data_IF_740145085544
#
_entry.id   IF_740145085544
#
_cell.length_a   1.000
_cell.length_b   1.000
_cell.length_c   1.000
_cell.angle_alpha   90.00
_cell.angle_beta   90.00
_cell.angle_gamma   90.00
#
_symmetry.space_group_name_H-M   'P 1'
#
loop_
_entity.id
_entity.type
_entity.pdbx_description
1 polymer ?
#
# COMPACT_ATOMS: atom_id res chain seq x y z
N UNK A 1 5.76 -7.22 -23.52
CA UNK A 1 6.07 -5.64 -24.59
C UNK A 1 6.81 -5.27 -23.92
N UNK A 2 7.76 -4.41 -24.50
CA UNK A 2 8.88 -3.14 -24.73
C UNK A 2 8.02 -1.76 -23.64
N UNK A 3 8.57 -1.41 -22.48
CA UNK A 3 7.65 -0.28 -21.62
C UNK A 3 7.93 0.89 -22.71
N UNK A 4 9.05 0.95 -24.20
CA UNK A 4 8.28 2.81 -24.41
C UNK A 4 7.27 2.45 -25.58
N UNK A 5 7.35 0.95 -26.16
CA UNK A 5 5.79 0.92 -26.48
C UNK A 5 4.62 1.03 -25.72
N UNK A 6 4.42 0.53 -24.54
CA UNK A 6 3.60 1.17 -23.34
C UNK A 6 3.49 2.80 -23.33
N UNK A 7 4.64 3.32 -23.30
CA UNK A 7 4.82 4.84 -23.09
C UNK A 7 4.27 5.33 -24.42
N UNK A 8 4.49 4.60 -25.27
CA UNK A 8 4.17 6.07 -27.03
C UNK A 8 2.25 5.42 -26.70
N UNK A 9 2.19 4.15 -26.34
CA UNK A 9 0.68 4.07 -26.87
C UNK A 9 -0.41 4.55 -25.71
N UNK A 10 0.29 4.90 -24.35
CA UNK A 10 -0.05 5.64 -23.09
C UNK A 10 -0.50 7.04 -23.92
N UNK A 11 0.33 8.16 -24.58
CA UNK A 11 0.92 8.99 -24.83
C UNK A 11 -0.23 9.52 -26.03
N UNK A 12 -0.22 8.28 -26.70
CA UNK A 12 -0.89 8.89 -28.20
C UNK A 12 -2.66 9.08 -27.91
N UNK A 13 -2.82 7.86 -26.83
CA UNK A 13 -4.42 7.96 -26.50
C UNK A 13 -4.85 9.57 -25.33
N UNK A 14 -3.61 9.22 -24.40
CA UNK A 14 -3.59 11.00 -23.52
C UNK A 14 -4.00 12.30 -24.38
N UNK A 15 -2.80 12.25 -25.15
CA UNK A 15 -2.94 13.50 -26.35
C UNK A 15 -4.32 13.73 -26.90
N UNK A 16 -4.44 12.30 -27.75
CA UNK A 16 -5.76 12.59 -28.46
C UNK A 16 -6.87 13.08 -27.60
N UNK A 17 -7.28 11.99 -26.45
CA UNK A 17 -8.57 12.46 -25.41
C UNK A 17 -7.87 13.93 -24.92
N UNK A 18 -6.84 14.47 -24.63
CA UNK A 18 -6.59 16.08 -24.34
C UNK A 18 -7.32 16.84 -25.57
N UNK A 19 -6.74 16.63 -26.95
CA UNK A 19 -7.40 17.21 -28.18
C UNK A 19 -9.06 16.94 -28.50
N UNK A 20 -9.30 15.76 -28.04
CA UNK A 20 -10.17 15.65 -28.41
C UNK A 20 -12.13 16.41 -27.63
N UNK A 21 -10.91 16.85 -25.74
CA UNK A 21 -11.92 17.40 -25.12
C UNK A 21 -11.44 18.50 -24.83
N UNK A 22 -10.82 19.18 -25.74
CA UNK A 22 -10.06 20.91 -25.98
C UNK A 22 -10.33 21.14 -24.12
N UNK A 23 -8.88 20.39 -23.61
CA UNK A 23 -8.76 20.37 -22.18
C UNK A 23 -7.64 21.50 -22.36
N UNK A 24 -7.43 22.69 -21.44
CA UNK A 24 -6.22 24.32 -21.54
C UNK A 24 -6.33 23.84 -20.41
N UNK A 25 -4.94 24.73 -20.29
CA UNK A 25 -4.33 25.08 -19.03
C UNK A 25 -5.17 26.02 -18.10
N UNK A 26 -5.51 25.89 -17.16
CA UNK A 26 -6.12 26.96 -16.51
C UNK A 26 -5.78 27.45 -15.11
N UNK A 27 -6.36 29.41 -15.07
CA UNK A 27 -6.57 29.23 -13.39
C UNK A 27 -7.34 28.41 -12.54
N UNK A 28 -8.69 28.04 -12.87
CA UNK A 28 -9.28 27.62 -12.15
C UNK A 28 -9.43 26.34 -11.35
N UNK A 29 -9.36 26.39 -10.11
CA UNK A 29 -9.08 25.10 -9.17
C UNK A 29 -9.82 23.97 -9.24
N UNK A 30 -11.64 24.36 -9.70
CA UNK A 30 -12.46 23.30 -10.20
C UNK A 30 -12.11 22.69 -11.77
N UNK A 31 -11.54 23.54 -12.16
CA UNK A 31 -11.66 22.84 -14.03
C UNK A 31 -10.21 21.85 -14.01
N UNK A 32 -8.95 22.40 -13.09
CA UNK A 32 -7.69 21.57 -13.52
C UNK A 32 -7.63 20.16 -13.18
N UNK A 33 -8.56 20.31 -11.57
CA UNK A 33 -9.02 19.27 -10.83
C UNK A 33 -9.75 18.03 -11.36
N UNK A 34 -10.87 18.57 -12.54
CA UNK A 34 -11.76 17.92 -12.99
C UNK A 34 -10.98 16.91 -14.21
N UNK A 35 -10.25 18.10 -15.33
CA UNK A 35 -9.61 17.78 -16.22
C UNK A 35 -8.28 16.76 -15.87
N UNK A 36 -7.42 16.91 -15.06
CA UNK A 36 -6.93 15.87 -13.94
C UNK A 36 -7.65 14.58 -13.55
N UNK A 37 -8.73 14.66 -13.11
CA UNK A 37 -8.96 13.22 -12.63
C UNK A 37 -9.74 12.46 -13.96
N UNK A 38 -9.78 13.15 -14.83
CA UNK A 38 -10.33 12.56 -16.38
C UNK A 38 -9.09 12.35 -17.24
N UNK A 39 -8.71 12.34 -17.19
CA UNK A 39 -6.94 11.64 -17.41
C UNK A 39 -6.70 10.52 -17.15
N UNK A 40 -6.73 11.23 -15.33
CA UNK A 40 -6.03 9.61 -14.97
C UNK A 40 -7.56 8.71 -14.64
N UNK A 41 -8.71 9.20 -15.42
CA UNK A 41 -9.44 7.74 -15.28
C UNK A 41 -9.36 6.89 -16.90
N UNK A 42 -9.06 7.78 -17.82
CA UNK A 42 -8.57 7.55 -18.71
C UNK A 42 -7.51 6.15 -18.69
N UNK A 43 -6.13 6.82 -18.42
CA UNK A 43 -4.94 6.26 -18.07
C UNK A 43 -5.45 4.63 -17.22
N UNK A 44 -5.87 4.73 -15.99
CA UNK A 44 -6.47 3.82 -15.48
C UNK A 44 -7.28 2.55 -16.29
N UNK A 45 -8.01 3.20 -17.27
CA UNK A 45 -8.99 2.34 -17.90
C UNK A 45 -8.05 1.34 -18.62
N UNK A 46 -6.73 2.27 -19.41
CA UNK A 46 -5.91 1.56 -20.45
C UNK A 46 -5.34 0.64 -19.40
N UNK A 47 -4.83 1.12 -18.27
CA UNK A 47 -4.12 0.30 -17.51
C UNK A 47 -4.78 -1.30 -17.18
N UNK A 48 -6.14 -1.15 -17.02
CA UNK A 48 -6.96 -2.26 -17.07
C UNK A 48 -6.99 -3.16 -17.70
N UNK A 49 -7.45 -2.86 -19.11
CA UNK A 49 -7.19 -3.54 -20.35
C UNK A 49 -6.06 -4.19 -20.24
N UNK A 50 -4.72 -3.41 -20.39
CA UNK A 50 -3.29 -4.54 -20.49
C UNK A 50 -3.52 -5.22 -19.17
N UNK A 51 -3.17 -4.80 -17.95
CA UNK A 51 -3.53 -6.08 -17.12
C UNK A 51 -4.24 -7.34 -17.22
N UNK A 52 -5.48 -7.29 -17.71
CA UNK A 52 -6.32 -8.38 -17.94
C UNK A 52 -6.11 -8.92 -19.02
N UNK A 53 -5.59 -8.68 -19.93
CA UNK A 53 -4.62 -9.28 -21.31
C UNK A 53 -3.75 -10.01 -20.62
N UNK A 54 -2.72 -9.60 -19.86
CA UNK A 54 -1.58 -10.25 -18.88
C UNK A 54 -1.73 -11.55 -18.35
N UNK A 55 -3.19 -11.10 -17.21
CA UNK A 55 -4.12 -11.80 -16.14
C UNK A 55 -4.68 -13.42 -17.59
N UNK A 56 -4.88 -12.84 -18.49
CA UNK A 56 -5.90 -14.11 -19.33
C UNK A 56 -5.15 -14.84 -20.15
N UNK A 57 -3.67 -14.08 -20.29
CA UNK A 57 -2.40 -15.10 -20.99
C UNK A 57 -2.24 -16.94 -19.89
N UNK A 58 -2.69 -17.80 -20.29
CA UNK A 58 -2.46 -18.81 -19.86
C UNK A 58 -1.10 -19.52 -20.06
N UNK A 59 -0.32 -19.01 -21.27
CA UNK A 59 1.22 -19.09 -21.49
C UNK A 59 1.88 -18.51 -19.97
N UNK A 60 1.73 -17.57 -19.70
CA UNK A 60 2.41 -16.51 -18.98
C UNK A 60 2.98 -17.18 -17.46
N UNK A 61 4.25 -17.66 -17.35
CA UNK A 61 4.51 -17.68 -15.62
C UNK A 61 4.35 -17.00 -14.94
N UNK A 62 4.43 -17.12 -13.41
CA UNK A 62 4.31 -15.77 -12.12
C UNK A 62 5.61 -14.86 -12.41
N UNK A 63 6.50 -14.87 -12.85
CA UNK A 63 7.64 -13.83 -13.52
C UNK A 63 7.39 -13.29 -14.45
N UNK A 64 6.79 -13.78 -15.35
CA UNK A 64 6.03 -12.82 -16.49
C UNK A 64 5.35 -12.41 -16.21
N UNK A 65 4.35 -13.20 -15.56
CA UNK A 65 2.74 -12.03 -15.13
C UNK A 65 3.55 -10.79 -14.34
N UNK A 66 4.73 -10.88 -13.10
CA UNK A 66 4.93 -9.81 -12.46
C UNK A 66 5.93 -8.65 -13.43
N UNK A 67 6.87 -9.13 -14.00
CA UNK A 67 7.48 -8.25 -15.28
C UNK A 67 6.48 -7.32 -15.82
N UNK A 68 5.43 -8.00 -16.88
CA UNK A 68 4.76 -7.07 -17.80
C UNK A 68 3.64 -6.44 -16.88
N UNK A 69 3.25 -6.86 -15.76
CA UNK A 69 2.29 -6.06 -14.62
C UNK A 69 3.20 -4.79 -13.61
N UNK A 70 4.70 -4.93 -13.98
CA UNK A 70 5.69 -3.95 -13.10
C UNK A 70 5.83 -2.71 -14.52
N UNK A 71 5.93 -3.48 -15.53
CA UNK A 71 5.74 -2.56 -16.72
C UNK A 71 4.46 -1.38 -17.08
N UNK A 72 3.35 -1.83 -16.91
CA UNK A 72 1.96 -1.58 -17.31
C UNK A 72 1.38 -0.29 -15.95
N UNK A 73 1.90 -0.79 -15.20
CA UNK A 73 1.86 0.23 -13.97
C UNK A 73 2.96 1.24 -14.07
N UNK A 74 4.12 1.15 -14.03
CA UNK A 74 5.41 1.80 -14.32
C UNK A 74 4.71 3.16 -15.14
N UNK A 75 4.39 2.48 -16.65
CA UNK A 75 4.41 3.28 -17.53
C UNK A 75 2.90 3.94 -17.55
N UNK A 76 1.72 3.40 -16.63
CA UNK A 76 0.80 4.40 -16.33
C UNK A 76 0.70 5.74 -15.26
N UNK A 77 2.05 5.24 -14.68
CA UNK A 77 2.38 5.55 -13.36
C UNK A 77 2.95 7.50 -13.89
N UNK A 78 3.78 6.84 -14.68
CA UNK A 78 4.81 8.42 -15.78
C UNK A 78 3.62 9.08 -16.29
N UNK A 79 2.58 8.29 -17.32
CA UNK A 79 1.61 9.27 -17.40
C UNK A 79 0.67 10.38 -16.43
N UNK A 80 0.50 9.57 -15.34
CA UNK A 80 -0.46 10.39 -14.19
C UNK A 80 0.40 11.44 -13.67
N UNK A 81 1.85 11.13 -13.68
CA UNK A 81 2.43 12.42 -13.16
C UNK A 81 2.62 13.18 -14.29
N UNK A 82 3.09 13.10 -15.29
CA UNK A 82 3.42 14.02 -16.17
C UNK A 82 1.83 15.14 -16.40
N UNK A 83 0.99 14.28 -17.20
CA UNK A 83 -0.51 15.02 -17.41
C UNK A 83 -0.66 15.89 -16.21
N UNK A 84 -0.82 15.54 -14.85
CA UNK A 84 -1.43 15.67 -13.66
C UNK A 84 -0.51 17.29 -13.63
N UNK A 85 1.18 17.06 -13.62
CA UNK A 85 1.87 18.11 -13.86
C UNK A 85 1.76 19.44 -15.18
N UNK A 86 1.31 18.81 -16.38
CA UNK A 86 1.16 20.29 -16.94
C UNK A 86 -0.31 20.78 -16.83
N UNK A 87 -1.33 20.29 -15.85
CA UNK A 87 -2.37 20.95 -15.72
C UNK A 87 -2.55 21.66 -14.54
N UNK A 88 -1.33 20.79 -13.17
CA UNK A 88 -1.63 21.62 -11.66
C UNK A 88 -0.31 20.94 -11.42
N UNK A 89 0.74 21.74 -11.42
CA UNK A 89 2.39 21.50 -11.16
C UNK A 89 2.31 21.14 -9.71
N UNK A 90 3.20 19.87 -9.41
CA UNK A 90 3.65 20.13 -8.02
C UNK A 90 4.69 20.43 -6.69
N UNK A 91 4.21 20.47 -6.24
CA UNK A 91 4.74 20.79 -4.87
C UNK A 91 5.40 19.51 -4.30
N UNK A 92 6.04 20.34 -3.09
CA UNK A 92 7.16 18.97 -2.47
C UNK A 92 5.98 17.84 -2.03
N UNK A 93 5.38 18.53 -0.95
CA UNK A 93 4.50 17.41 -0.79
C UNK A 93 3.71 16.81 -1.09
N UNK A 94 2.68 17.25 -2.73
CA UNK A 94 2.04 16.43 -3.91
C UNK A 94 2.46 15.36 -4.14
N UNK A 95 3.89 15.87 -4.37
CA UNK A 95 4.76 15.02 -4.93
C UNK A 95 5.14 14.06 -4.19
N UNK A 96 5.77 14.17 -3.15
CA UNK A 96 6.19 13.20 -2.02
C UNK A 96 4.91 11.99 -1.86
N UNK A 97 4.29 12.68 -1.58
CA UNK A 97 2.60 11.43 -1.58
C UNK A 97 2.47 10.98 -2.85
N UNK A 98 2.53 11.40 -3.58
CA UNK A 98 1.73 10.63 -5.48
C UNK A 98 2.85 9.69 -5.59
N UNK A 99 4.45 9.93 -5.41
CA UNK A 99 5.41 8.88 -5.70
C UNK A 99 5.50 7.95 -4.49
N UNK A 100 4.71 7.91 -2.89
CA UNK A 100 4.10 7.10 -2.11
C UNK A 100 3.16 6.41 -2.70
N UNK A 101 1.98 7.01 -3.16
CA UNK A 101 1.00 6.07 -3.14
C UNK A 101 1.10 5.16 -5.16
N UNK A 102 2.55 5.64 -5.35
CA UNK A 102 2.35 4.47 -6.97
C UNK A 102 3.79 3.70 -6.63
N UNK A 103 4.59 3.83 -5.50
CA UNK A 103 5.40 2.51 -5.08
C UNK A 103 4.74 1.51 -4.50
N UNK A 104 3.86 1.92 -3.58
CA UNK A 104 2.94 0.48 -2.89
C UNK A 104 2.11 0.04 -3.93
N UNK A 105 1.56 0.33 -4.63
CA UNK A 105 1.17 -1.67 -5.67
C UNK A 105 2.14 -1.42 -6.37
N UNK A 106 3.35 -1.19 -6.89
CA UNK A 106 4.49 -1.68 -7.37
C UNK A 106 5.28 -2.95 -6.61
N UNK A 107 5.14 -2.69 -5.64
CA UNK A 107 5.89 -3.59 -3.76
C UNK A 107 4.59 -4.75 -3.96
N UNK A 108 3.37 -4.13 -4.34
CA UNK A 108 2.74 -5.85 -3.70
C UNK A 108 2.46 -6.54 -4.85
N UNK A 109 2.35 -6.12 -6.32
CA UNK A 109 2.68 -6.82 -7.66
C UNK A 109 3.49 -8.62 -7.67
N UNK A 110 4.57 -8.42 -6.77
CA UNK A 110 5.04 -9.58 -6.17
C UNK A 110 4.71 -10.20 -5.81
N UNK A 111 3.86 -10.37 -4.92
CA UNK A 111 3.25 -10.81 -3.70
C UNK A 111 1.57 -11.55 -3.99
N UNK A 112 0.97 -10.45 -5.19
CA UNK A 112 -0.58 -11.37 -5.26
C UNK A 112 0.26 -12.34 -6.81
N UNK A 113 1.35 -12.04 -7.48
CA UNK A 113 1.65 -13.16 -8.60
C UNK A 113 3.20 -13.71 -7.95
N UNK A 114 3.41 -14.52 -6.70
CA UNK A 114 4.46 -14.83 -6.05
C UNK A 114 5.16 -16.02 -6.92
N UNK A 115 6.69 -16.18 -6.83
CA UNK A 115 7.39 -17.74 -7.27
C UNK A 115 7.36 -18.74 -6.26
N UNK A 116 7.42 -17.68 -4.68
CA UNK A 116 7.45 -18.83 -3.65
C UNK A 116 5.82 -18.69 -3.41
N UNK A 117 5.42 -19.78 -2.83
CA UNK A 117 3.93 -20.25 -1.92
C UNK A 117 3.81 -19.00 -1.10
N UNK A 118 2.43 -18.74 -1.05
CA UNK A 118 2.34 -17.81 -0.45
C UNK A 118 0.25 -17.61 -0.38
N UNK A 119 -0.13 -17.43 0.58
CA UNK A 119 -1.43 -17.17 0.22
C UNK A 119 -1.98 -15.66 0.62
N UNK A 120 -2.41 -15.35 0.11
CA UNK A 120 -3.30 -13.78 0.45
C UNK A 120 -4.54 -13.99 1.36
N UNK A 121 -4.78 -13.23 2.20
CA UNK A 121 -5.72 -13.59 3.03
C UNK A 121 -6.47 -12.19 3.67
N UNK A 122 -7.91 -12.57 4.04
CA UNK A 122 -8.50 -11.03 4.61
C UNK A 122 -8.28 -11.00 6.03
N UNK A 123 -7.92 -9.77 6.56
CA UNK A 123 -7.64 -10.15 8.06
C UNK A 123 -9.28 -9.75 8.69
N UNK A 124 -9.23 -10.21 9.77
CA UNK A 124 -10.16 -10.10 10.76
C UNK A 124 -10.52 -8.76 11.02
N UNK A 125 -11.91 -8.72 10.80
CA UNK A 125 -12.76 -7.45 11.37
C UNK A 125 -12.13 -7.00 12.96
N UNK A 126 -12.33 -5.74 13.34
CA UNK A 126 -12.45 -5.77 14.82
C UNK A 126 -13.78 -6.66 15.45
N UNK A 127 -15.26 -6.54 14.89
CA UNK A 127 -16.13 -7.02 15.58
C UNK A 127 -16.02 -8.99 15.80
N UNK A 128 -15.36 -9.60 14.43
CA UNK A 128 -15.26 -10.55 14.95
C UNK A 128 -14.09 -10.76 15.75
N UNK A 129 -13.34 -9.88 16.09
CA UNK A 129 -12.15 -10.02 17.45
C UNK A 129 -13.23 -9.95 18.61
N UNK A 130 -13.76 -8.81 19.10
CA UNK A 130 -14.86 -8.19 20.23
C UNK A 130 -16.01 -9.84 20.00
N UNK A 131 -16.39 -10.35 19.32
CA UNK A 131 -17.13 -11.51 19.49
C UNK A 131 -16.51 -12.99 20.38
N UNK A 132 -15.42 -13.21 19.42
CA UNK A 132 -14.47 -13.85 20.04
C UNK A 132 -14.13 -13.75 21.43
N UNK A 133 -13.73 -12.59 21.74
CA UNK A 133 -13.41 -12.09 23.36
C UNK A 133 -14.57 -12.25 24.07
N UNK A 134 -15.86 -11.73 23.95
CA UNK A 134 -16.45 -11.75 24.00
C UNK A 134 -17.37 -13.06 24.83
N UNK A 135 -17.50 -14.17 23.99
CA UNK A 135 -17.32 -15.51 24.02
C UNK A 135 -16.21 -15.87 24.95
N UNK A 136 -14.94 -15.87 25.15
CA UNK A 136 -14.41 -16.20 25.69
C UNK A 136 -14.06 -16.05 27.03
N UNK A 137 -14.82 -14.76 27.68
CA UNK A 137 -15.20 -14.19 28.27
C UNK A 137 -16.29 -14.46 29.21
N UNK A 138 -17.53 -15.31 28.41
CA UNK A 138 -18.68 -15.93 28.45
C UNK A 138 -18.13 -17.15 29.25
N UNK A 139 -17.23 -18.20 28.48
CA UNK A 139 -16.91 -19.29 28.67
C UNK A 139 -16.20 -19.05 30.14
N UNK A 140 -15.06 -18.26 30.63
CA UNK A 140 -14.82 -18.14 31.35
C UNK A 140 -15.24 -18.37 32.82
N UNK A 141 -16.77 -17.06 32.75
CA UNK A 141 -17.66 -16.46 33.92
C UNK A 141 -18.33 -17.80 33.74
N UNK A 142 -18.76 -18.78 33.16
CA UNK A 142 -19.52 -20.14 33.54
C UNK A 142 -18.79 -20.62 33.83
N UNK A 143 -17.37 -20.71 34.17
CA UNK A 143 -16.92 -21.87 34.74
C UNK A 143 -16.20 -21.37 36.07
N UNK A 144 -16.58 -20.24 36.67
CA UNK A 144 -16.05 -19.67 38.03
C UNK A 144 -17.18 -19.49 38.81
N UNK A 145 -18.47 -18.93 38.16
CA UNK A 145 -19.38 -18.56 38.84
C UNK A 145 -20.45 -19.38 38.99
N UNK A 146 -20.78 -19.86 39.76
CA UNK A 146 -22.07 -21.16 39.92
C UNK A 146 -23.70 -20.30 39.97
N UNK A 147 -23.32 -19.22 39.89
CA UNK A 147 -24.82 -18.55 40.36
C UNK A 147 -24.83 -17.83 39.04
N UNK A 148 -25.69 -18.19 37.87
CA UNK A 148 -26.04 -17.88 36.70
C UNK A 148 -26.32 -15.97 36.70
N UNK A 149 -27.30 -15.68 37.75
CA UNK A 149 -27.51 -14.25 37.36
C UNK A 149 -26.32 -13.54 37.92
N UNK A 150 -25.54 -13.83 38.96
CA UNK A 150 -24.18 -13.08 39.40
C UNK A 150 -23.27 -12.96 38.09
N UNK A 151 -23.27 -14.00 37.42
CA UNK A 151 -22.39 -14.61 36.12
C UNK A 151 -22.86 -13.51 34.85
N UNK A 152 -24.19 -13.42 34.44
CA UNK A 152 -24.67 -12.47 34.06
C UNK A 152 -24.43 -10.78 34.22
N UNK A 153 -24.97 -10.65 35.66
CA UNK A 153 -24.45 -9.40 36.07
C UNK A 153 -22.67 -8.52 35.98
N UNK A 154 -21.75 -9.85 35.96
CA UNK A 154 -20.45 -9.33 35.14
C UNK A 154 -20.16 -9.93 33.94
N UNK A 155 -20.81 -10.64 33.07
CA UNK A 155 -20.53 -10.37 31.94
C UNK A 155 -21.33 -9.33 31.07
N UNK A 156 -22.81 -8.72 31.95
CA UNK A 156 -22.83 -7.55 31.11
C UNK A 156 -22.22 -6.00 31.50
N UNK A 157 -21.41 -6.30 32.45
CA UNK A 157 -20.61 -4.78 33.04
C UNK A 157 -19.10 -4.96 31.65
N UNK A 158 -19.05 -6.08 31.48
CA UNK A 158 -17.81 -6.40 30.78
C UNK A 158 -18.59 -5.90 29.30
N UNK A 159 -19.41 -6.37 28.69
CA UNK A 159 -20.14 -6.10 27.29
C UNK A 159 -20.35 -4.57 27.40
N UNK A 160 -20.96 -3.62 28.74
CA UNK A 160 -20.85 -2.38 28.45
C UNK A 160 -19.45 -1.34 28.50
N UNK A 161 -18.28 -2.36 28.60
CA UNK A 161 -17.20 -1.38 28.18
C UNK A 161 -16.49 -1.57 26.64
N UNK A 162 -17.31 -2.68 25.64
CA UNK A 162 -17.23 -2.66 24.07
C UNK A 162 -17.81 -1.74 24.06
N UNK A 163 -19.34 -1.42 24.72
CA UNK A 163 -20.06 -0.11 23.62
C UNK A 163 -19.32 1.38 23.94
N UNK A 164 -18.30 1.29 25.00
CA UNK A 164 -17.65 2.70 24.83
C UNK A 164 -16.06 2.25 23.87
N UNK A 165 -16.32 1.30 23.04
CA UNK A 165 -15.24 1.12 22.61
C UNK A 165 -15.84 0.86 20.92
N UNK A 166 -15.59 2.13 20.48
CA UNK A 166 -16.36 1.78 18.58
C UNK A 166 -15.85 1.40 17.64
N UNK A 167 -16.30 0.03 17.39
CA UNK A 167 -15.66 -1.26 17.15
C UNK A 167 -15.47 -0.97 15.17
N UNK A 168 -16.94 -0.11 14.83
CA UNK A 168 -16.66 0.63 13.85
C UNK A 168 -16.04 0.76 12.91
N UNK A 169 -15.34 2.23 13.89
CA UNK A 169 -13.97 2.98 13.70
C UNK A 169 -12.66 2.40 13.19
N UNK A 170 -12.27 1.10 14.14
CA UNK A 170 -11.25 0.68 13.93
C UNK A 170 -11.05 -0.30 12.76
N UNK A 171 -10.20 0.35 11.88
CA UNK A 171 -9.61 -0.32 10.84
C UNK A 171 -8.40 -1.14 11.29
N UNK A 172 -8.35 -2.91 11.18
CA UNK A 172 -7.23 -3.31 11.62
C UNK A 172 -6.65 -4.06 9.87
N UNK A 173 -7.55 -3.79 8.81
CA UNK A 173 -6.81 -3.90 7.50
C UNK A 173 -5.38 -3.04 7.46
N UNK A 174 -4.39 -3.82 7.14
CA UNK A 174 -3.11 -3.48 6.68
C UNK A 174 -2.93 -2.97 4.88
N UNK A 175 -1.71 -2.57 4.44
CA UNK A 175 -1.70 -2.39 3.13
C UNK A 175 -1.69 -3.96 2.57
N UNK A 176 -1.31 -5.09 2.80
CA UNK A 176 -1.05 -6.42 2.60
C UNK A 176 -1.10 -7.34 3.74
N UNK A 177 -1.62 -8.52 3.58
CA UNK A 177 -2.05 -9.62 4.34
C UNK A 177 -1.67 -11.08 3.71
N UNK A 178 -0.64 -11.92 3.67
CA UNK A 178 -0.26 -12.85 3.72
C UNK A 178 -0.17 -14.02 4.59
N UNK A 179 -0.32 -15.37 4.23
CA UNK A 179 0.22 -16.43 5.40
C UNK A 179 1.56 -17.36 4.38
N UNK A 180 2.30 -17.53 4.98
CA UNK A 180 3.71 -17.96 4.62
C UNK A 180 4.33 -19.26 5.76
N UNK A 181 4.72 -20.35 5.60
CA UNK A 181 4.98 -21.07 6.39
C UNK A 181 4.18 -21.17 7.90
N UNK A 182 2.82 -21.12 7.80
CA UNK A 182 2.16 -21.44 8.24
C UNK A 182 1.93 -19.59 9.67
N UNK A 183 2.75 -18.97 9.32
CA UNK A 183 2.77 -17.72 9.98
C UNK A 183 1.83 -16.39 9.07
N UNK A 184 1.11 -15.60 9.88
CA UNK A 184 0.64 -14.98 9.33
C UNK A 184 1.05 -13.38 9.45
N UNK A 185 1.71 -12.65 7.88
CA UNK A 185 2.00 -11.41 7.88
C UNK A 185 1.57 -10.60 7.42
N UNK A 186 1.28 -9.47 8.75
CA UNK A 186 0.76 -8.12 8.08
C UNK A 186 1.67 -7.19 7.96
N UNK A 187 1.34 -5.95 6.50
CA UNK A 187 2.43 -5.85 6.02
C UNK A 187 1.74 -4.48 6.13
N UNK A 188 2.37 -3.16 6.55
CA UNK A 188 2.78 -2.13 6.20
C UNK A 188 3.34 -1.07 5.30
N UNK A 189 2.94 -0.66 4.50
CA UNK A 189 4.19 0.39 3.15
C UNK A 189 4.12 1.59 3.87
N UNK A 190 5.33 2.22 3.98
CA UNK A 190 5.23 3.24 4.03
C UNK A 190 6.71 4.38 3.03
N UNK A 191 6.18 5.14 2.19
CA UNK A 191 7.03 6.01 1.80
C UNK A 191 8.16 6.87 2.01
N UNK A 192 7.61 7.08 3.88
CA UNK A 192 8.55 7.77 4.47
C UNK A 192 7.86 8.77 5.90
N UNK A 193 8.56 8.75 6.99
CA UNK A 193 8.60 9.35 8.12
C UNK A 193 8.51 10.26 8.39
N UNK A 194 7.46 11.45 8.38
CA UNK A 194 7.63 13.18 8.44
C UNK A 194 6.86 13.52 9.89
N UNK A 195 7.02 14.57 10.21
CA UNK A 195 6.27 15.41 11.30
C UNK A 195 4.78 15.11 11.19
N UNK A 196 4.47 15.15 10.71
CA UNK A 196 2.97 14.78 10.59
C UNK A 196 2.23 13.16 10.65
N UNK A 197 2.80 12.49 11.14
CA UNK A 197 2.56 10.95 11.59
C UNK A 197 2.26 9.73 12.89
N UNK A 198 1.85 11.41 13.77
CA UNK A 198 1.18 10.77 15.15
C UNK A 198 0.38 9.88 15.41
N UNK A 199 -0.55 10.11 14.15
CA UNK A 199 -1.99 9.69 14.74
C UNK A 199 -1.76 7.93 13.82
N UNK A 200 -1.07 7.89 13.02
CA UNK A 200 -0.52 6.74 11.93
C UNK A 200 0.04 5.63 12.51
N UNK A 201 1.33 6.19 13.72
CA UNK A 201 2.05 5.64 14.47
C UNK A 201 1.27 4.92 15.63
N UNK A 202 0.05 5.70 16.15
CA UNK A 202 -0.39 5.09 16.77
C UNK A 202 -1.20 4.26 16.73
N UNK A 203 -1.95 4.18 15.64
CA UNK A 203 -3.13 3.01 14.60
C UNK A 203 -1.98 2.19 14.82
N UNK A 204 -0.97 1.84 14.39
CA UNK A 204 -0.31 1.13 13.85
C UNK A 204 0.46 0.14 15.37
N UNK A 205 0.69 1.12 16.12
CA UNK A 205 1.01 0.08 17.63
C UNK A 205 -0.46 -0.43 18.20
N UNK A 206 -1.60 0.25 17.95
CA UNK A 206 -2.91 -0.31 18.29
C UNK A 206 -2.78 -1.55 17.42
N UNK A 207 -2.90 -1.87 16.49
CA UNK A 207 -3.27 -2.88 15.34
C UNK A 207 -2.20 -3.95 16.04
N UNK A 208 -1.07 -3.64 15.92
CA UNK A 208 -0.17 -4.92 16.47
C UNK A 208 0.14 -5.28 17.85
N UNK A 209 -0.78 -4.56 18.72
CA UNK A 209 -1.47 -4.93 19.76
C UNK A 209 -2.33 -6.06 19.92
N UNK A 210 -3.40 -5.59 18.81
CA UNK A 210 -4.29 -6.22 18.26
C UNK A 210 -3.95 -7.85 17.92
N UNK A 211 -2.84 -7.62 17.07
CA UNK A 211 -2.58 -9.03 16.64
C UNK A 211 -1.86 -9.96 17.27
N UNK A 212 -1.20 -9.95 18.50
CA UNK A 212 -0.42 -10.23 19.53
C UNK A 212 -1.58 -10.88 20.06
N UNK A 213 -2.84 -10.42 20.24
CA UNK A 213 -4.14 -11.30 20.80
C UNK A 213 -4.40 -12.76 20.12
N UNK A 214 -4.50 -12.42 18.98
CA UNK A 214 -4.99 -13.50 17.52
C UNK A 214 -4.48 -14.50 18.21
N UNK A 215 -2.98 -14.60 18.44
CA UNK A 215 -2.28 -16.47 18.89
C UNK A 215 -3.43 -16.72 19.99
N UNK A 216 -3.95 -15.88 21.25
CA UNK A 216 -4.29 -16.81 21.79
C UNK A 216 -6.30 -17.19 21.55
N UNK A 217 -6.72 -16.22 20.79
CA UNK A 217 -8.02 -16.45 20.36
C UNK A 217 -8.14 -17.34 19.29
N UNK A 218 -7.55 -17.35 18.11
CA UNK A 218 -7.72 -17.93 16.91
C UNK A 218 -6.42 -19.01 16.81
N UNK A 219 -5.18 -19.52 17.72
CA UNK A 219 -3.86 -19.65 17.18
C UNK A 219 -3.47 -19.28 15.78
N UNK A 220 -3.32 -18.20 15.81
CA UNK A 220 -2.58 -17.52 14.49
C UNK A 220 -1.25 -16.57 15.03
N UNK A 221 -0.10 -17.40 14.72
CA UNK A 221 1.26 -16.74 15.08
C UNK A 221 0.82 -15.12 13.70
N UNK A 222 1.12 -14.21 14.24
CA UNK A 222 1.05 -12.90 13.35
C UNK A 222 2.34 -12.53 13.55
N UNK A 223 2.79 -11.41 12.45
CA UNK A 223 3.81 -11.26 12.35
C UNK A 223 3.98 -9.74 11.63
N UNK A 224 4.10 -8.56 12.16
CA UNK A 224 3.79 -7.31 11.31
C UNK A 224 5.17 -6.58 11.02
N UNK A 225 5.25 -6.53 10.01
CA UNK A 225 5.83 -5.83 9.40
C UNK A 225 5.73 -4.55 7.91
N UNK A 226 6.88 -3.86 8.58
CA UNK A 226 6.77 -2.34 8.09
C UNK A 226 8.05 -2.08 7.03
N UNK A 227 7.37 -1.92 5.47
CA UNK A 227 8.42 -1.43 4.66
C UNK A 227 8.53 -0.25 4.19
N UNK A 228 9.75 0.63 4.50
CA UNK A 228 9.77 1.49 4.51
C UNK A 228 10.76 2.15 2.44
N UNK A 229 10.17 2.87 1.92
CA UNK A 229 11.00 2.94 0.94
C UNK A 229 12.29 3.67 1.37
N UNK A 230 12.33 5.16 1.96
CA UNK A 230 13.30 5.71 2.82
C UNK A 230 14.41 5.29 3.79
N UNK A 231 15.73 5.61 2.99
CA UNK A 231 16.86 4.81 3.98
C UNK A 231 16.40 5.39 5.66
N UNK A 232 16.61 4.73 6.69
CA UNK A 232 16.43 4.42 7.97
C UNK A 232 16.95 5.96 8.25
N UNK A 233 17.98 6.69 8.05
CA UNK A 233 18.71 7.81 8.47
C UNK A 233 17.77 8.94 7.86
N UNK A 234 17.00 8.41 7.18
CA UNK A 234 16.48 9.98 6.23
C UNK A 234 15.02 10.31 7.43
N UNK A 235 14.07 9.01 8.14
CA UNK A 235 13.40 8.57 8.92
C UNK A 235 13.42 9.29 10.45
N UNK A 236 11.99 9.72 11.06
CA UNK A 236 11.91 10.49 12.50
C UNK A 236 11.90 9.62 13.31
N UNK A 237 11.40 10.12 14.59
CA UNK A 237 11.29 9.54 15.93
C UNK A 237 10.35 8.37 15.94
N UNK A 238 9.41 8.92 15.20
CA UNK A 238 7.69 7.85 14.84
C UNK A 238 8.54 6.53 14.45
N UNK A 239 9.34 6.32 13.35
CA UNK A 239 9.90 5.32 12.86
C UNK A 239 10.78 4.11 14.06
N UNK A 240 11.39 5.07 14.80
CA UNK A 240 12.43 4.55 15.83
C UNK A 240 11.26 3.98 16.77
N UNK A 241 9.95 4.77 17.14
CA UNK A 241 9.15 4.26 18.19
C UNK A 241 8.38 3.26 17.57
N UNK A 242 8.09 3.23 16.41
CA UNK A 242 7.68 1.58 15.69
C UNK A 242 8.68 0.48 16.20
N UNK A 243 9.61 0.66 16.01
CA UNK A 243 10.93 -0.70 16.02
C UNK A 243 11.28 -0.43 17.60
N UNK A 244 11.67 0.57 17.96
CA UNK A 244 11.46 0.25 19.62
C UNK A 244 10.72 -0.76 20.76
N UNK A 245 8.98 -0.64 19.38
CA UNK A 245 8.13 -1.23 20.29
C UNK A 245 7.99 -2.68 20.70
N UNK A 246 8.69 -3.26 19.70
CA UNK A 246 9.31 -4.69 19.66
C UNK A 246 8.15 -5.32 18.76
N UNK A 247 6.86 -4.54 18.19
CA UNK A 247 5.75 -5.38 17.89
C UNK A 247 5.95 -5.25 16.16
N UNK A 248 6.91 -4.89 15.66
CA UNK A 248 7.02 -4.35 14.18
C UNK A 248 8.36 -4.87 14.11
N UNK A 249 8.61 -5.48 12.81
CA UNK A 249 10.07 -5.86 12.17
C UNK A 249 9.89 -4.86 10.92
N UNK A 250 10.90 -3.57 10.99
CA UNK A 250 10.82 -2.89 10.51
C UNK A 250 12.30 -2.78 9.47
N UNK A 251 11.83 -2.39 7.75
CA UNK A 251 13.12 -2.78 7.22
C UNK A 251 12.92 -1.17 5.95
N UNK A 252 14.10 -0.41 5.77
CA UNK A 252 14.24 0.36 4.67
C UNK A 252 15.13 0.33 3.89
N UNK A 253 14.60 1.21 3.15
CA UNK A 253 15.55 1.01 1.69
C UNK A 253 15.67 0.16 1.15
N UNK A 254 16.37 -0.23 0.80
CA UNK A 254 17.42 -1.64 -0.11
C UNK A 254 16.86 -2.83 0.91
N UNK A 255 16.68 -2.55 1.97
CA UNK A 255 16.32 -3.88 3.23
C UNK A 255 14.55 -4.16 2.74
N UNK A 256 13.80 -2.89 2.41
CA UNK A 256 12.69 -3.49 2.41
C UNK A 256 12.29 -4.19 0.58
N UNK A 257 13.11 -3.79 -0.08
CA UNK A 257 12.97 -4.92 -1.21
C UNK A 257 14.25 -6.27 -1.38
N UNK A 258 14.88 -5.99 -0.44
CA UNK A 258 15.41 -7.75 -0.38
C UNK A 258 14.64 -8.61 0.88
N UNK A 259 13.94 -7.88 1.53
CA UNK A 259 12.87 -8.37 2.45
C UNK A 259 11.32 -8.95 1.24
N UNK A 260 10.87 -8.09 0.15
CA UNK A 260 10.07 -8.34 -0.24
C UNK A 260 10.51 -9.51 -1.50
N UNK A 261 11.76 -9.41 -1.74
CA UNK A 261 12.23 -10.91 -2.55
C UNK A 261 12.41 -11.77 -1.73
N UNK A 262 12.72 -11.92 -0.38
CA UNK A 262 12.83 -13.08 0.52
C UNK A 262 11.53 -13.88 0.10
N UNK A 263 10.31 -13.02 0.19
CA UNK A 263 8.88 -13.45 0.85
C UNK A 263 8.39 -14.06 -0.98
N UNK A 264 8.88 -13.53 -1.61
CA UNK A 264 8.42 -13.55 -3.62
C UNK A 264 9.17 -14.07 -4.02
N UNK A 265 10.29 -14.40 -3.98
CA UNK A 265 11.21 -14.52 -5.03
C UNK A 265 11.60 -13.80 -5.59
N UNK A 266 10.91 -12.86 -6.11
CA UNK A 266 11.14 -11.72 -7.06
C UNK A 266 12.09 -10.88 -6.59
N UNK A 267 12.96 -10.61 -7.64
CA UNK A 267 14.14 -8.98 -7.70
C UNK A 267 13.31 -8.17 -7.68
N UNK A 268 12.91 -7.28 -7.24
CA UNK A 268 12.07 -5.63 -7.28
C UNK A 268 12.95 -4.88 -7.84
N UNK A 269 14.06 -4.55 -6.88
CA UNK A 269 15.25 -3.84 -6.76
C UNK A 269 16.09 -4.07 -8.13
N UNK A 270 16.05 -5.29 -8.60
CA UNK A 270 17.30 -5.56 -9.98
C UNK A 270 15.97 -5.33 -10.78
N UNK A 271 14.92 -5.69 -11.08
CA UNK A 271 14.00 -5.25 -11.46
C UNK A 271 13.73 -3.58 -12.17
N UNK A 272 13.74 -3.19 -11.04
CA UNK A 272 13.56 -0.96 -10.89
C UNK A 272 14.87 -0.81 -11.61
N UNK A 273 15.95 -1.06 -11.47
CA UNK A 273 16.85 -0.97 -11.24
C UNK A 273 17.83 -0.79 -13.02
N UNK A 274 16.82 -2.02 -14.00
CA UNK A 274 16.68 -2.26 -14.95
C UNK A 274 15.85 -1.32 -15.80
N UNK A 275 14.83 -1.17 -15.67
CA UNK A 275 13.78 -1.12 -16.36
C UNK A 275 13.51 -0.11 -16.06
N UNK A 276 13.94 1.12 -15.00
CA UNK A 276 13.23 2.46 -14.58
C UNK A 276 14.71 2.92 -15.06
N UNK A 277 13.66 4.30 -16.03
CA UNK A 277 14.56 5.37 -16.18
C UNK A 277 13.99 6.85 -16.51
N UNK A 278 13.77 7.82 -15.28
CA UNK A 278 12.89 8.20 -15.23
C UNK A 278 13.53 9.82 -16.48
N UNK A 279 14.71 9.67 -16.48
CA UNK A 279 15.32 10.88 -17.19
C UNK A 279 14.77 10.53 -19.02
N UNK A 280 14.93 9.48 -19.11
CA UNK A 280 14.32 8.81 -20.94
C UNK A 280 13.62 8.86 -21.13
N UNK A 281 12.46 7.91 -19.90
CA UNK A 281 10.97 7.51 -19.87
C UNK A 281 10.06 9.04 -19.70
N UNK A 282 10.57 10.15 -18.68
CA UNK A 282 9.43 11.17 -18.12
C UNK A 282 9.94 12.05 -19.92
N UNK A 283 8.66 13.05 -20.21
CA UNK A 283 8.68 13.66 -21.11
C UNK A 283 9.64 14.84 -20.82
N UNK A 284 10.69 15.36 -21.61
CA UNK A 284 11.40 16.44 -21.67
C UNK A 284 10.88 17.82 -20.46
N UNK A 285 10.03 18.09 -21.00
CA UNK A 285 9.31 19.41 -20.27
C UNK A 285 9.47 19.08 -18.86
N UNK A 286 9.01 17.76 -18.54
CA UNK A 286 8.36 17.57 -17.22
C UNK A 286 9.59 17.20 -16.32
N UNK A 287 10.75 16.54 -16.88
CA UNK A 287 12.23 16.59 -16.17
C UNK A 287 12.44 17.50 -15.79
N UNK A 288 12.82 18.61 -16.43
CA UNK A 288 12.84 19.81 -16.20
C UNK A 288 12.47 20.64 -15.32
N UNK A 289 11.37 20.49 -15.40
CA UNK A 289 10.50 20.78 -14.43
C UNK A 289 10.60 19.96 -12.65
N UNK A 290 10.80 18.99 -12.45
CA UNK A 290 11.53 18.00 -11.19
C UNK A 290 12.55 18.58 -11.11
N UNK A 291 13.50 18.74 -12.07
CA UNK A 291 15.22 19.15 -11.48
C UNK A 291 15.08 20.33 -10.80
N UNK A 292 14.10 21.67 -11.51
CA UNK A 292 14.42 22.75 -10.92
C UNK A 292 13.34 23.13 -9.62
N UNK A 293 12.40 21.95 -9.24
CA UNK A 293 11.69 22.33 -8.21
C UNK A 293 12.56 21.08 -6.89
N UNK A 294 13.77 20.48 -7.68
CA UNK A 294 13.96 19.71 -6.81
C UNK A 294 13.44 18.16 -6.06
N UNK A 295 12.28 17.99 -7.30
CA UNK A 295 11.50 17.15 -7.04
C UNK A 295 12.33 15.55 -7.45
N UNK A 296 13.35 15.62 -8.18
CA UNK A 296 13.83 14.75 -8.29
C UNK A 296 14.61 13.58 -7.26
N UNK A 297 14.51 13.83 -6.28
CA UNK A 297 14.80 13.07 -4.97
C UNK A 297 13.74 12.16 -4.68
N UNK A 298 12.74 12.86 -4.86
CA UNK A 298 11.82 12.10 -4.71
C UNK A 298 11.85 10.25 -5.65
N UNK A 299 12.36 10.31 -6.83
CA UNK A 299 12.02 9.28 -7.84
C UNK A 299 13.10 8.23 -7.31
N UNK A 300 13.85 8.32 -6.59
CA UNK A 300 14.95 7.40 -5.80
C UNK A 300 14.22 6.17 -5.38
N UNK A 301 13.99 5.11 -6.29
CA UNK A 301 13.40 3.81 -5.75
C UNK A 301 14.40 2.87 -5.46
#
# INVERSE_FOLDING_TARGET
MDKKIYIKMYRDEVDNYISEKNFVKTTEKKEYKDQTRNINKLVSSIRSKFESNVLGNKEFNNKQIVDELLKIYYTSYIMMLEYRNKFWPYDNMAFSRRIGEFWEPLCKIPFYHSLKKLQIFEPKTFSEIEIKHKEKMKFLISNLISNVEEGNKVFNLYDEVWNYINSESIQLALDLHFIQDNIYYNIDYKSGFSSNEKGNTNRLLMVAGIDESLKDLFNEKHKNILLVRQKEYENNHYLIRLKDSSKWEVFCGDDAYEKIKHFTGFDLKEWISSNVNWESDLSRDFYEYLHDKDLLRYLEW
#
